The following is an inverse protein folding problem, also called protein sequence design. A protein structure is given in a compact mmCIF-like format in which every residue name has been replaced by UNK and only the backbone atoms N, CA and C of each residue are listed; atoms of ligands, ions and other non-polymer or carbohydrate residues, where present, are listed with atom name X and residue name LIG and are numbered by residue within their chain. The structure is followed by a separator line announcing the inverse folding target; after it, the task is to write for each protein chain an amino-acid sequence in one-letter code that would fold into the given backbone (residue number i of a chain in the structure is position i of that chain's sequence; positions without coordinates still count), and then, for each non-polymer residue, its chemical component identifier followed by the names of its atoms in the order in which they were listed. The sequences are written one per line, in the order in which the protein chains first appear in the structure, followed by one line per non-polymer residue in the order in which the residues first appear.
data_IF_656972928698
#
_entry.id   IF_656972928698
#
_cell.length_a   1.000
_cell.length_b   1.000
_cell.length_c   1.000
_cell.angle_alpha   90.00
_cell.angle_beta   90.00
_cell.angle_gamma   90.00
#
_symmetry.space_group_name_H-M   'P 1'
#
loop_
_entity.id
_entity.type
_entity.pdbx_description
1 polymer ?
#
# COMPACT_ATOMS: atom_id res chain seq x y z
N UNK A 1 -23.47 1.44 -0.45
CA UNK A 1 -23.20 0.82 -1.44
C UNK A 1 -21.77 0.10 -1.35
N UNK A 2 -21.42 -1.21 -1.57
CA UNK A 2 -20.31 -1.60 -1.88
C UNK A 2 -19.75 -0.67 -2.63
N UNK A 3 -18.44 -0.69 -2.51
CA UNK A 3 -17.31 -0.25 -3.69
C UNK A 3 -17.20 -0.98 -4.69
N UNK A 4 -17.84 -0.56 -5.78
CA UNK A 4 -17.68 -1.30 -7.72
C UNK A 4 -16.30 -1.48 -7.46
N UNK A 5 -15.90 -2.67 -7.88
CA UNK A 5 -14.43 -2.57 -8.35
C UNK A 5 -14.01 -1.83 -10.14
N UNK A 6 -15.20 -2.01 -10.57
CA UNK A 6 -15.16 -0.84 -11.68
C UNK A 6 -14.81 0.20 -11.27
N UNK A 7 -15.55 1.23 -10.68
CA UNK A 7 -15.22 2.58 -9.93
C UNK A 7 -13.53 2.26 -9.32
N UNK A 8 -12.99 1.63 -8.61
CA UNK A 8 -11.40 2.10 -8.30
C UNK A 8 -10.83 1.62 -9.77
N UNK A 9 -11.34 0.52 -10.56
CA UNK A 9 -10.06 0.88 -12.33
C UNK A 9 -10.22 1.92 -12.67
N UNK A 10 -11.40 2.57 -12.64
CA UNK A 10 -11.62 3.75 -13.71
C UNK A 10 -10.69 4.77 -12.87
N UNK A 11 -11.33 5.01 -11.23
CA UNK A 11 -10.22 5.84 -10.95
C UNK A 11 -8.86 6.00 -11.43
N UNK A 12 -8.24 5.00 -11.29
CA UNK A 12 -6.93 4.66 -11.51
C UNK A 12 -6.06 5.09 -13.04
N UNK A 13 -7.22 4.85 -14.10
CA UNK A 13 -6.91 4.86 -15.05
C UNK A 13 -6.93 5.87 -15.75
N UNK A 14 -8.05 6.76 -14.69
CA UNK A 14 -7.73 8.35 -14.98
C UNK A 14 -6.43 8.77 -13.97
N UNK A 15 -6.35 8.39 -13.10
CA UNK A 15 -4.87 8.84 -12.47
C UNK A 15 -3.43 8.20 -12.87
N UNK A 16 -3.69 7.37 -13.68
CA UNK A 16 -2.33 6.50 -14.29
C UNK A 16 -0.98 7.09 -14.28
N UNK A 17 -1.23 8.39 -14.92
CA UNK A 17 -0.08 9.20 -15.06
C UNK A 17 1.40 9.66 -13.49
N UNK A 18 -0.33 10.30 -12.90
CA UNK A 18 -0.09 10.45 -11.43
C UNK A 18 0.44 9.36 -11.01
N UNK A 19 -0.17 8.30 -11.16
CA UNK A 19 0.40 6.85 -9.42
C UNK A 19 1.60 6.47 -10.01
N UNK A 20 1.89 6.44 -11.45
CA UNK A 20 3.65 6.18 -11.74
C UNK A 20 4.36 7.19 -11.04
N UNK A 21 4.35 8.53 -11.09
CA UNK A 21 5.27 9.23 -10.73
C UNK A 21 5.29 9.42 -8.69
N UNK A 22 3.89 9.13 -8.55
CA UNK A 22 3.63 8.76 -6.57
C UNK A 22 4.90 9.04 -6.24
N UNK A 23 5.11 7.42 -5.65
CA UNK A 23 6.47 7.63 -5.06
C UNK A 23 8.14 8.08 -5.39
N UNK A 24 8.04 8.95 -6.86
CA UNK A 24 8.97 9.30 -6.82
C UNK A 24 8.59 10.82 -6.66
N UNK A 25 7.62 10.83 -5.95
CA UNK A 25 7.37 12.49 -5.08
C UNK A 25 7.61 12.45 -3.53
N UNK A 26 7.60 10.68 -3.15
CA UNK A 26 7.53 10.45 -2.20
C UNK A 26 8.47 9.49 -1.64
N UNK A 27 9.87 9.41 -1.70
CA UNK A 27 11.47 8.98 -2.02
C UNK A 27 11.51 8.48 -0.57
N UNK A 28 10.87 8.75 1.13
CA UNK A 28 10.60 8.63 1.70
C UNK A 28 10.08 6.94 2.10
N UNK A 29 8.62 7.54 2.07
CA UNK A 29 8.17 6.34 1.72
C UNK A 29 8.42 4.91 0.85
N UNK A 30 8.61 4.98 0.27
CA UNK A 30 9.34 4.35 -0.84
C UNK A 30 10.31 3.64 0.04
N UNK A 31 11.62 3.94 0.20
CA UNK A 31 12.98 3.41 0.76
C UNK A 31 12.70 2.95 2.42
N UNK A 32 11.53 3.57 3.13
CA UNK A 32 11.37 3.03 4.33
C UNK A 32 10.57 1.77 4.23
N UNK A 33 9.77 1.74 3.71
CA UNK A 33 8.94 0.46 3.08
C UNK A 33 9.90 -0.70 2.22
N UNK A 34 10.68 -0.69 1.17
CA UNK A 34 11.49 -1.30 1.39
C UNK A 34 12.25 -2.06 1.86
N UNK A 35 12.59 -1.05 2.98
CA UNK A 35 13.28 -1.45 4.34
C UNK A 35 13.18 -2.57 5.53
N UNK A 36 11.52 -2.35 5.39
CA UNK A 36 10.80 -2.82 6.25
C UNK A 36 10.63 -4.74 5.34
N UNK A 37 10.27 -4.27 4.07
CA UNK A 37 10.43 -6.09 3.40
C UNK A 37 11.43 -6.02 3.19
N UNK A 38 12.99 -6.05 2.79
CA UNK A 38 13.73 -6.61 3.25
C UNK A 38 14.62 -6.63 4.44
N UNK A 39 14.12 -6.41 5.18
CA UNK A 39 14.29 -6.70 6.36
C UNK A 39 13.20 -8.33 6.94
N UNK A 40 12.81 -8.05 6.83
CA UNK A 40 11.50 -9.04 6.71
C UNK A 40 11.87 -10.27 5.75
N UNK A 41 12.41 -9.83 4.93
CA UNK A 41 12.80 -11.06 3.42
C UNK A 41 14.45 -11.32 3.38
N UNK A 42 15.56 -11.49 4.05
CA UNK A 42 16.43 -10.69 3.90
C UNK A 42 17.81 -11.75 2.80
N UNK A 43 16.72 -12.99 2.25
CA UNK A 43 17.20 -13.65 1.54
C UNK A 43 16.99 -14.01 0.29
N UNK A 44 17.80 -12.73 -1.06
CA UNK A 44 17.22 -13.14 -2.35
C UNK A 44 18.09 -14.23 -2.79
N UNK A 45 17.30 -15.09 -3.71
CA UNK A 45 15.67 -14.80 -3.94
C UNK A 45 14.82 -15.40 -3.55
N UNK A 46 13.73 -14.16 -3.28
CA UNK A 46 12.51 -14.74 -2.84
C UNK A 46 11.62 -14.40 -3.50
N UNK A 47 10.45 -15.45 -3.95
CA UNK A 47 9.25 -15.21 -4.50
C UNK A 47 8.26 -14.36 -4.24
N UNK A 48 7.93 -13.57 -4.25
CA UNK A 48 6.58 -12.57 -3.70
C UNK A 48 5.65 -11.91 -4.81
N UNK A 49 4.50 -11.95 -4.27
CA UNK A 49 3.37 -11.68 -4.94
C UNK A 49 2.95 -9.77 -4.60
N UNK A 50 3.07 -8.88 -5.33
CA UNK A 50 2.93 -7.87 -5.41
C UNK A 50 1.30 -7.69 -6.12
N UNK A 51 0.42 -7.70 -4.98
CA UNK A 51 -1.33 -7.62 -5.19
C UNK A 51 -1.98 -6.65 -4.98
N UNK A 52 -2.33 -5.53 -5.85
CA UNK A 52 -2.49 -4.26 -6.02
C UNK A 52 -1.10 -3.56 -6.61
N UNK A 53 -0.22 -3.79 -6.70
CA UNK A 53 0.93 -3.13 -7.19
C UNK A 53 0.82 -1.71 -8.24
N UNK A 54 -0.32 -1.80 -8.55
CA UNK A 54 -0.57 -0.24 -9.66
C UNK A 54 0.80 -0.66 -10.35
N UNK A 55 1.38 0.44 -10.85
CA UNK A 55 2.69 0.77 -12.07
C UNK A 55 3.74 -0.42 -11.51
N UNK A 56 3.65 -1.15 -10.42
CA UNK A 56 5.32 -1.70 -10.29
C UNK A 56 5.85 -1.28 -9.90
N UNK A 57 5.76 -0.01 -9.20
CA UNK A 57 7.19 0.69 -8.23
C UNK A 57 7.66 -0.56 -7.55
N UNK A 58 7.67 -1.25 -6.31
CA UNK A 58 7.72 -1.67 -5.21
C UNK A 58 8.14 -3.32 -6.42
N UNK A 59 7.55 -3.69 -6.88
CA UNK A 59 7.60 -5.14 -7.60
C UNK A 59 9.06 -4.62 -8.59
N UNK A 60 9.64 -3.59 -9.44
CA UNK A 60 10.59 -3.51 -10.26
C UNK A 60 11.65 -3.16 -8.95
N UNK A 61 11.53 -2.47 -7.82
CA UNK A 61 12.77 -2.19 -7.01
C UNK A 61 13.19 -3.69 -6.09
N UNK A 62 12.24 -4.83 -6.29
CA UNK A 62 12.33 -5.65 -4.92
C UNK A 62 12.93 -6.53 -6.30
N UNK A 63 12.73 -6.84 -7.45
CA UNK A 63 13.53 -7.35 -8.78
C UNK A 63 15.10 -7.15 -8.64
N UNK A 64 14.97 -5.59 -8.68
CA UNK A 64 16.56 -5.32 -8.89
C UNK A 64 17.39 -5.44 -7.50
N UNK A 65 16.42 -5.82 -6.42
CA UNK A 65 16.99 -6.75 -5.59
C UNK A 65 17.35 -8.10 -5.66
N UNK A 66 17.31 -8.63 -6.66
CA UNK A 66 17.05 -10.62 -6.62
C UNK A 66 15.91 -10.89 -6.58
N UNK A 67 15.00 -10.51 -6.04
CA UNK A 67 13.35 -11.71 -6.21
C UNK A 67 13.02 -11.82 -7.08
N UNK A 68 11.92 -12.98 -7.27
CA UNK A 68 11.09 -13.30 -8.27
C UNK A 68 9.86 -12.60 -8.03
N UNK A 69 9.41 -11.31 -8.34
CA UNK A 69 8.10 -10.73 -8.42
C UNK A 69 7.21 -10.98 -9.69
N UNK A 70 5.57 -11.75 -8.86
CA UNK A 70 4.69 -11.37 -9.85
C UNK A 70 3.86 -10.43 -9.40
N UNK A 71 3.29 -9.51 -10.33
CA UNK A 71 2.62 -8.02 -10.43
C UNK A 71 1.03 -8.49 -10.44
N UNK A 72 0.23 -8.00 -9.71
CA UNK A 72 -1.36 -8.48 -10.17
C UNK A 72 -1.70 -6.49 -9.74
N UNK A 73 -3.03 -5.94 -10.51
CA UNK A 73 -3.47 -5.18 -10.64
C UNK A 73 -4.97 -4.70 -10.78
N UNK A 74 -5.76 -4.32 -10.05
CA UNK A 74 -7.13 -4.25 -10.88
C UNK A 74 -7.30 -3.40 -11.99
N UNK A 75 -6.34 -2.50 -12.02
CA UNK A 75 -6.18 -1.32 -13.24
C UNK A 75 -5.34 -1.98 -14.57
N UNK A 76 -6.67 -2.29 -15.55
CA UNK A 76 -5.63 -2.46 -16.79
C UNK A 76 -4.36 -1.27 -17.66
N UNK A 77 -4.79 -0.38 -16.86
CA UNK A 77 -4.07 0.58 -17.71
C UNK A 77 -2.60 1.12 -16.91
N UNK A 78 -2.76 0.32 -15.47
CA UNK A 78 -1.70 0.52 -14.67
C UNK A 78 -0.48 -0.54 -14.81
N UNK A 79 -0.94 -1.77 -15.19
CA UNK A 79 -0.45 -3.08 -15.74
C UNK A 79 0.10 -2.43 -17.25
N UNK A 80 -0.43 -1.62 -17.56
CA UNK A 80 -0.32 -1.65 -19.20
C UNK A 80 1.36 -0.51 -19.20
N UNK A 81 0.83 0.41 -17.76
CA UNK A 81 2.21 0.92 -17.70
C UNK A 81 3.37 0.14 -17.22
N UNK A 82 3.33 -0.75 -15.79
CA UNK A 82 4.14 -1.52 -15.83
C UNK A 82 5.04 -2.65 -16.81
N UNK A 83 3.79 -2.78 -17.62
CA UNK A 83 4.26 -3.47 -19.05
C UNK A 83 5.49 -2.53 -19.89
N UNK A 84 5.28 -1.56 -19.93
CA UNK A 84 6.33 -0.64 -20.81
C UNK A 84 7.47 0.04 -20.25
N UNK A 85 7.67 -0.40 -19.11
CA UNK A 85 8.69 -0.50 -17.73
C UNK A 85 9.46 -1.48 -18.21
N UNK A 86 8.56 -2.97 -18.55
CA UNK A 86 9.00 -4.16 -18.71
C UNK A 86 10.17 -4.02 -19.87
N UNK A 87 9.40 -3.72 -20.70
CA UNK A 87 9.44 -3.73 -22.25
C UNK A 87 11.01 -2.75 -22.81
N UNK A 88 10.84 -1.62 -21.89
CA UNK A 88 11.80 -0.84 -21.50
C UNK A 88 13.28 -1.18 -20.97
N UNK A 89 13.23 -2.33 -19.73
CA UNK A 89 14.01 -2.66 -18.98
C UNK A 89 14.78 -3.92 -20.13
N UNK A 90 13.91 -4.85 -20.64
CA UNK A 90 14.20 -5.62 -21.33
C UNK A 90 14.75 -5.38 -22.64
N UNK A 91 14.38 -4.20 -23.82
CA UNK A 91 15.03 -3.64 -24.87
C UNK A 91 16.73 -2.87 -24.40
N UNK A 92 16.67 -2.42 -23.18
CA UNK A 92 17.87 -1.97 -22.23
C UNK A 92 19.10 -2.98 -21.99
N UNK A 93 18.57 -4.25 -21.73
CA UNK A 93 19.16 -4.97 -21.20
C UNK A 93 19.59 -4.57 -19.43
N UNK A 94 18.95 -3.64 -19.17
CA UNK A 94 19.19 -3.18 -17.66
C UNK A 94 17.88 -3.46 -16.82
N UNK A 95 18.67 -3.81 -15.79
CA UNK A 95 17.67 -3.83 -14.71
C UNK A 95 16.82 -5.67 -14.47
N UNK A 96 16.29 -5.74 -13.67
CA UNK A 96 15.62 -7.27 -13.68
C UNK A 96 14.04 -7.06 -14.20
N UNK A 97 13.71 -7.93 -14.56
CA UNK A 97 12.21 -8.20 -15.21
C UNK A 97 11.17 -8.96 -14.25
N UNK A 98 10.46 -8.64 -14.13
CA UNK A 98 8.97 -9.05 -13.18
C UNK A 98 8.83 -10.24 -13.91
N UNK A 99 8.83 -11.68 -13.33
CA UNK A 99 8.30 -12.99 -13.74
C UNK A 99 6.71 -13.23 -14.43
N UNK A 100 5.54 -11.95 -13.65
CA UNK A 100 4.74 -11.68 -14.58
C UNK A 100 4.27 -10.84 -14.10
N UNK A 101 3.24 -9.92 -15.27
CA UNK A 101 1.93 -9.13 -14.87
C UNK A 101 0.59 -9.32 -15.71
N UNK A 102 -0.29 -9.05 -14.59
CA UNK A 102 -1.46 -9.71 -14.89
C UNK A 102 -2.86 -8.82 -14.09
N UNK A 103 -3.61 -8.86 -14.79
CA UNK A 103 -4.99 -7.40 -14.40
C UNK A 103 -5.60 -8.72 -13.54
N UNK A 104 -6.12 -8.45 -12.52
CA UNK A 104 -6.81 -8.90 -11.22
C UNK A 104 -6.91 -8.48 -9.85
N UNK A 105 -7.94 -9.07 -9.19
CA UNK A 105 -9.03 -8.24 -8.47
C UNK A 105 -8.20 -8.80 -6.94
N UNK A 106 -8.04 -8.23 -5.88
CA UNK A 106 -7.51 -8.83 -4.74
C UNK A 106 -8.24 -9.66 -3.68
N UNK A 107 -9.60 -9.17 -4.76
CA UNK A 107 -11.14 -9.86 -3.87
C UNK A 107 -11.35 -11.82 -4.44
N UNK A 108 -10.50 -12.02 -5.70
CA UNK A 108 -10.57 -13.33 -6.23
C UNK A 108 -8.87 -13.87 -5.74
N UNK A 109 -9.85 -15.13 -4.89
CA UNK A 109 -8.61 -15.93 -4.35
C UNK A 109 -7.89 -17.04 -5.50
N UNK A 110 -8.01 -16.69 -7.18
CA UNK A 110 -7.70 -17.73 -8.22
C UNK A 110 -6.49 -16.65 -8.63
N UNK A 111 -6.10 -15.39 -8.73
CA UNK A 111 -5.18 -14.17 -9.21
C UNK A 111 -3.90 -15.26 -9.27
N UNK A 112 -3.61 -15.77 -8.35
CA UNK A 112 -2.32 -16.56 -8.34
C UNK A 112 -1.87 -17.41 -7.98
N UNK A 113 -1.42 -18.45 -8.21
CA UNK A 113 -1.15 -19.79 -7.55
C UNK A 113 -0.87 -19.79 -6.06
N UNK A 114 -1.38 -20.55 -5.44
CA UNK A 114 -1.56 -20.58 -3.80
C UNK A 114 -0.49 -21.29 -2.71
N UNK A 115 0.46 -20.98 -1.67
CA UNK A 115 0.84 -21.74 -0.71
C UNK A 115 2.60 -21.93 -1.87
N UNK A 116 2.81 -20.89 -2.55
CA UNK A 116 3.85 -20.73 -3.46
C UNK A 116 4.92 -18.96 -3.50
N UNK A 117 4.55 -18.31 -2.28
CA UNK A 117 5.13 -16.96 -2.20
C UNK A 117 5.74 -16.72 -0.35
N UNK A 118 6.88 -16.74 -0.67
CA UNK A 118 7.77 -16.13 0.56
C UNK A 118 7.11 -14.44 1.47
N UNK A 119 6.70 -13.86 0.33
CA UNK A 119 6.49 -12.65 0.78
C UNK A 119 5.44 -12.25 -0.10
N UNK A 120 4.09 -11.52 0.58
CA UNK A 120 2.88 -11.03 -0.57
C UNK A 120 2.80 -9.74 0.14
N UNK A 121 2.55 -8.58 -0.73
CA UNK A 121 2.48 -7.66 -0.72
C UNK A 121 1.25 -6.92 -1.02
N UNK A 122 0.38 -6.53 -0.27
CA UNK A 122 -1.09 -5.81 -0.34
C UNK A 122 -0.81 -4.73 0.60
N UNK A 123 -0.25 -3.64 -0.18
CA UNK A 123 -0.17 -2.31 -0.43
C UNK A 123 -0.80 -1.14 -0.55
N UNK A 124 -1.62 -1.21 -1.45
CA UNK A 124 -2.81 -0.72 -2.14
C UNK A 124 -4.32 -0.90 -2.04
N UNK A 125 -4.69 -2.08 -1.80
CA UNK A 125 -6.53 -2.51 -2.05
C UNK A 125 -7.07 -2.26 -0.60
N UNK A 126 -6.35 -2.56 0.03
CA UNK A 126 -7.38 -2.65 1.68
C UNK A 126 -8.14 -1.10 1.64
N UNK A 127 -7.50 0.27 1.68
CA UNK A 127 -7.91 1.62 1.76
C UNK A 127 -8.88 1.72 0.50
N UNK A 128 -9.40 1.03 -0.39
CA UNK A 128 -10.54 0.92 -1.41
C UNK A 128 -11.57 0.30 -0.94
N UNK A 129 -11.36 -0.89 -0.13
CA UNK A 129 -12.65 -1.64 0.70
C UNK A 129 -12.99 -1.17 2.31
N UNK A 130 -14.57 -0.50 1.47
CA UNK A 130 -15.11 0.01 2.82
C UNK A 130 -15.57 -0.81 3.37
N UNK A 131 -15.69 -2.07 2.89
CA UNK A 131 -16.33 -2.96 3.82
C UNK A 131 -15.66 -3.73 4.76
N UNK A 132 -15.91 -3.94 5.85
CA UNK A 132 -14.73 -4.77 6.69
C UNK A 132 -14.50 -6.30 5.80
N UNK A 133 -15.55 -6.99 5.65
CA UNK A 133 -15.81 -8.44 5.06
C UNK A 133 -14.92 -8.44 3.52
N UNK A 134 -14.97 -7.08 2.97
CA UNK A 134 -14.25 -7.37 1.91
C UNK A 134 -12.18 -7.30 2.49
N UNK A 135 -12.20 -6.30 3.08
CA UNK A 135 -10.79 -6.99 4.13
C UNK A 135 -10.05 -7.65 4.39
N UNK A 136 -11.44 -8.25 5.21
CA UNK A 136 -11.13 -9.90 5.80
C UNK A 136 -10.60 -10.80 4.62
N UNK A 137 -11.64 -10.58 3.42
CA UNK A 137 -11.27 -11.48 2.07
C UNK A 137 -10.31 -11.05 1.65
N UNK A 138 -9.89 -9.65 1.44
CA UNK A 138 -8.66 -9.76 0.46
C UNK A 138 -7.34 -10.20 1.38
N UNK A 139 -7.20 -10.03 2.88
CA UNK A 139 -6.47 -10.45 3.61
C UNK A 139 -6.30 -12.15 3.67
N UNK A 140 -7.71 -12.73 3.74
CA UNK A 140 -7.96 -14.30 3.50
C UNK A 140 -7.06 -14.70 2.44
N UNK A 141 -7.36 -14.10 1.14
CA UNK A 141 -6.58 -14.88 0.29
C UNK A 141 -5.43 -14.52 0.29
N UNK A 142 -4.95 -13.21 0.37
CA UNK A 142 -3.05 -13.03 -0.02
C UNK A 142 -2.39 -14.09 1.60
N UNK A 143 -2.79 -14.20 2.32
CA UNK A 143 -2.45 -15.77 3.27
C UNK A 143 -2.38 -16.45 2.78
N UNK A 144 -3.37 -16.87 1.60
CA UNK A 144 -3.64 -17.98 0.95
C UNK A 144 -2.42 -18.15 -0.40
N UNK A 145 -1.91 -17.15 -0.45
CA UNK A 145 -0.79 -16.76 -1.82
C UNK A 145 0.73 -17.36 -0.77
N UNK A 146 0.77 -16.92 0.16
CA UNK A 146 1.60 -17.17 0.91
C UNK A 146 2.15 -18.51 1.59
N UNK A 147 3.30 -19.16 1.36
CA UNK A 147 3.79 -20.74 2.15
C UNK A 147 3.77 -20.57 3.36
N UNK A 148 3.63 -21.55 4.13
CA UNK A 148 3.81 -21.76 5.41
C UNK A 148 4.76 -20.97 5.82
N UNK A 149 4.79 -19.90 7.04
CA UNK A 149 5.69 -19.16 7.60
C UNK A 149 6.25 -17.91 6.51
N UNK A 150 5.30 -17.69 5.36
CA UNK A 150 5.59 -16.71 4.35
C UNK A 150 5.02 -15.13 5.38
N UNK A 151 5.57 -14.18 5.07
CA UNK A 151 5.17 -12.77 5.24
C UNK A 151 4.75 -12.01 4.42
N UNK A 152 3.37 -11.24 5.30
CA UNK A 152 2.68 -10.59 4.48
C UNK A 152 2.61 -9.37 5.05
N UNK A 153 2.54 -7.95 3.59
CA UNK A 153 2.96 -7.15 4.61
C UNK A 153 1.61 -5.91 3.79
N UNK A 154 0.71 -5.50 4.56
CA UNK A 154 -0.46 -5.07 4.41
C UNK A 154 -0.42 -3.62 4.79
N UNK A 155 -0.84 -2.62 4.01
CA UNK A 155 -1.03 -1.39 4.06
C UNK A 155 -2.21 -0.95 4.80
N UNK A 156 -2.32 0.19 5.63
CA UNK A 156 -3.44 0.89 5.73
C UNK A 156 -3.25 2.82 5.70
N UNK A 157 -4.08 3.51 5.10
CA UNK A 157 -3.93 4.98 5.52
C UNK A 157 -4.95 5.22 6.92
N UNK A 158 -4.42 6.34 7.44
CA UNK A 158 -5.06 6.62 8.70
C UNK A 158 -5.58 8.03 8.20
N UNK A 159 -6.62 7.98 9.29
CA UNK A 159 -7.46 9.37 9.34
C UNK A 159 -6.77 10.37 9.22
N UNK A 160 -5.54 10.48 10.09
CA UNK A 160 -4.59 11.80 10.12
C UNK A 160 -4.66 11.88 8.84
N UNK A 161 -4.36 11.50 8.11
CA UNK A 161 -3.76 12.09 6.64
C UNK A 161 -4.77 12.58 5.80
N UNK A 162 -5.68 11.96 5.74
CA UNK A 162 -7.24 12.80 5.56
C UNK A 162 -7.02 14.23 5.78
N UNK A 163 -7.20 14.60 7.39
CA UNK A 163 -7.08 15.78 7.94
C UNK A 163 -6.28 16.61 7.61
N UNK A 164 -4.85 16.23 7.22
CA UNK A 164 -3.56 17.04 7.00
C UNK A 164 -3.93 17.07 5.61
N UNK A 165 -4.73 16.06 4.15
CA UNK A 165 -4.42 16.87 3.19
C UNK A 165 -5.71 17.60 3.27
N UNK A 166 -6.72 17.96 4.19
CA UNK A 166 -7.76 18.72 4.07
C UNK A 166 -7.38 20.17 4.68
N UNK A 167 -6.71 20.03 5.76
CA UNK A 167 -5.93 21.03 6.27
C UNK A 167 -5.22 22.02 5.84
N UNK A 168 -4.77 21.25 4.45
CA UNK A 168 -3.24 22.11 3.75
C UNK A 168 -4.36 22.43 2.52
N UNK A 169 -5.21 21.80 1.94
CA UNK A 169 -5.90 22.14 1.03
C UNK A 169 -7.45 22.99 0.51
N UNK A 170 -8.41 22.61 1.70
CA UNK A 170 -9.77 23.07 1.64
C UNK A 170 -9.84 23.10 3.37
N UNK A 171 -9.36 23.83 4.30
CA UNK A 171 -9.19 24.04 5.30
C UNK A 171 -10.69 24.40 6.01
N UNK A 172 -11.43 24.69 4.88
CA UNK A 172 -12.98 25.36 5.45
C UNK A 172 -13.86 24.09 5.20
N UNK A 173 -13.47 22.78 4.63
CA UNK A 173 -14.62 21.82 4.86
C UNK A 173 -14.87 21.01 6.00
N UNK A 174 -14.05 21.03 6.86
CA UNK A 174 -14.57 20.99 8.46
C UNK A 174 -16.12 21.60 8.95
N UNK A 175 -15.78 22.78 8.57
CA UNK A 175 -17.46 23.68 8.29
C UNK A 175 -18.40 23.70 7.72
N UNK A 176 -17.61 23.55 6.36
CA UNK A 176 -18.66 23.08 5.21
C UNK A 176 -19.19 22.23 5.55
N UNK A 177 -18.83 21.36 5.77
CA UNK A 177 -19.35 19.38 5.68
C UNK A 177 -19.29 18.71 6.79
N UNK A 178 -19.76 19.71 8.09
CA UNK A 178 -19.69 19.30 9.58
C UNK A 178 -20.21 17.44 9.59
N UNK A 179 -21.28 17.22 9.15
CA UNK A 179 -21.62 16.21 9.26
C UNK A 179 -21.35 15.13 8.93
N UNK A 180 -20.73 15.68 7.74
CA UNK A 180 -20.30 14.38 6.79
C UNK A 180 -19.21 13.92 7.80
N UNK A 181 -17.64 14.33 8.42
CA UNK A 181 -16.58 15.08 8.76
C UNK A 181 -17.21 13.80 10.45
N UNK A 182 -18.03 14.64 11.12
CA UNK A 182 -18.86 13.79 12.09
C UNK A 182 -19.11 12.48 12.21
N UNK A 183 -19.27 11.95 11.29
CA UNK A 183 -19.22 10.61 10.36
C UNK A 183 -18.01 10.24 10.49
N UNK A 184 -17.62 10.35 9.36
CA UNK A 184 -16.50 9.86 9.18
C UNK A 184 -15.24 9.70 10.15
N UNK A 185 -15.12 10.66 11.15
CA UNK A 185 -14.18 10.58 12.47
C UNK A 185 -14.84 9.36 13.27
N UNK A 186 -15.73 8.77 12.90
CA UNK A 186 -16.30 7.87 13.94
C UNK A 186 -15.80 6.60 13.24
N UNK A 187 -16.42 6.37 11.93
CA UNK A 187 -16.14 4.59 10.97
C UNK A 187 -15.13 4.54 10.01
N UNK A 188 -14.30 6.00 9.87
CA UNK A 188 -13.57 6.62 8.68
C UNK A 188 -14.10 5.81 7.33
N UNK A 189 -15.07 6.09 7.35
CA UNK A 189 -15.67 5.93 5.86
C UNK A 189 -15.33 7.11 4.86
N UNK A 190 -14.68 7.21 3.62
CA UNK A 190 -14.95 8.55 3.10
C UNK A 190 -15.47 7.60 1.96
N UNK A 191 -16.48 8.19 1.28
CA UNK A 191 -17.75 8.54 0.32
C UNK A 191 -18.02 9.42 -0.42
N UNK A 192 -17.34 9.76 -1.19
CA UNK A 192 -17.95 11.00 -1.88
C UNK A 192 -17.79 10.48 -3.52
N UNK A 193 -18.88 11.13 -4.30
CA UNK A 193 -18.77 11.98 -5.41
C UNK A 193 -18.21 12.69 -5.85
N UNK A 194 -17.35 12.81 -7.07
CA UNK A 194 -16.60 13.67 -7.41
C UNK A 194 -16.77 14.36 -9.09
N UNK A 195 -17.22 15.28 -9.36
CA UNK A 195 -17.56 15.40 -10.73
C UNK A 195 -16.38 15.34 -11.52
N UNK A 196 -16.26 14.55 -12.76
CA UNK A 196 -16.09 13.97 -13.81
C UNK A 196 -14.89 13.04 -13.38
N UNK A 197 -15.14 11.95 -11.92
CA UNK A 197 -14.32 11.01 -11.84
C UNK A 197 -14.82 9.96 -11.02
N UNK A 198 -16.28 10.53 -10.83
CA UNK A 198 -17.12 9.63 -10.34
C UNK A 198 -16.93 9.68 -8.71
N UNK A 199 -17.64 8.00 -8.35
CA UNK A 199 -17.45 7.57 -6.96
C UNK A 199 -15.95 7.21 -6.21
N UNK A 200 -15.44 8.04 -5.34
CA UNK A 200 -14.57 7.67 -4.38
C UNK A 200 -14.40 7.37 -3.30
N UNK A 201 -14.30 6.26 -2.93
CA UNK A 201 -14.14 5.52 -1.64
C UNK A 201 -13.37 5.00 -1.24
N UNK A 202 -13.25 5.38 0.32
CA UNK A 202 -12.09 4.76 0.80
C UNK A 202 -11.84 5.00 2.42
N UNK A 203 -11.30 3.96 2.71
CA UNK A 203 -11.06 3.43 4.45
C UNK A 203 -10.09 3.79 5.15
N UNK A 204 -10.12 4.62 6.04
CA UNK A 204 -9.17 5.27 6.71
C UNK A 204 -9.33 4.37 8.20
N UNK A 205 -8.15 4.14 8.90
CA UNK A 205 -8.21 3.36 9.99
C UNK A 205 -7.64 4.48 11.20
N UNK A 206 -7.45 4.14 12.32
CA UNK A 206 -6.92 4.33 13.50
C UNK A 206 -5.87 3.18 13.87
N UNK A 207 -4.44 3.23 14.67
CA UNK A 207 -3.75 2.26 15.04
C UNK A 207 -4.62 1.36 15.39
N UNK A 208 -5.09 1.75 16.71
CA UNK A 208 -5.36 0.69 17.52
C UNK A 208 -6.42 -0.54 16.29
N UNK A 209 -7.36 0.40 15.56
CA UNK A 209 -7.87 -0.64 14.65
C UNK A 209 -7.21 -1.45 14.26
N UNK A 210 -6.19 -1.38 13.76
CA UNK A 210 -5.64 -2.45 13.07
C UNK A 210 -5.00 -3.67 13.92
N UNK A 211 -4.40 -3.40 14.88
CA UNK A 211 -4.74 -4.16 16.15
C UNK A 211 -5.61 -5.02 16.14
N UNK A 212 -6.98 -4.45 16.19
CA UNK A 212 -7.74 -5.01 16.79
C UNK A 212 -8.27 -5.87 15.51
N UNK A 213 -8.68 -5.41 14.65
CA UNK A 213 -8.82 -6.27 13.25
C UNK A 213 -8.26 -7.38 13.06
N UNK A 214 -6.67 -7.57 12.79
CA UNK A 214 -5.77 -8.66 12.69
C UNK A 214 -5.85 -9.41 14.26
N UNK A 215 -6.48 -9.03 15.09
CA UNK A 215 -6.53 -10.30 16.42
C UNK A 215 -7.70 -11.00 16.30
N UNK A 216 -8.83 -9.74 15.90
CA UNK A 216 -10.56 -10.48 15.63
C UNK A 216 -10.78 -11.60 14.48
N UNK A 217 -10.01 -11.58 13.58
CA UNK A 217 -10.12 -11.85 12.25
C UNK A 217 -8.88 -12.89 11.89
N UNK A 218 -8.25 -12.84 12.03
CA UNK A 218 -6.52 -13.73 11.86
C UNK A 218 -6.07 -14.26 13.03
N UNK A 219 -6.63 -14.19 14.12
CA UNK A 219 -5.86 -14.84 15.16
C UNK A 219 -4.84 -15.78 15.36
N UNK A 220 -5.67 -17.12 14.38
CA UNK A 220 -5.64 -18.33 14.24
C UNK A 220 -4.65 -18.60 13.23
N UNK A 221 -4.79 -17.76 12.00
CA UNK A 221 -3.79 -18.07 10.67
C UNK A 221 -2.88 -17.15 10.78
N UNK A 222 -3.00 -15.85 11.80
CA UNK A 222 -1.62 -14.81 11.24
C UNK A 222 -0.89 -14.01 12.56
N UNK A 223 -0.01 -14.09 12.83
CA UNK A 223 0.89 -13.48 14.01
C UNK A 223 1.19 -11.93 13.11
N UNK A 224 0.17 -11.05 14.12
CA UNK A 224 1.45 -9.30 13.43
C UNK A 224 2.11 -8.94 14.18
N UNK A 225 3.58 -9.42 13.67
CA UNK A 225 4.84 -9.39 13.57
C UNK A 225 4.95 -8.01 14.30
N UNK A 226 4.97 -7.03 13.58
CA UNK A 226 5.28 -5.89 14.11
C UNK A 226 3.80 -4.82 12.87
N UNK A 227 3.90 -3.55 13.56
CA UNK A 227 2.97 -2.40 13.11
C UNK A 227 4.64 -1.33 12.97
N UNK A 228 4.18 -0.82 11.52
CA UNK A 228 5.38 0.53 11.15
C UNK A 228 4.50 1.55 10.38
N UNK A 229 5.05 3.01 10.77
CA UNK A 229 4.97 3.95 9.67
C UNK A 229 5.62 3.42 8.44
N UNK A 230 5.18 4.29 7.20
CA UNK A 230 5.89 4.07 6.20
C UNK A 230 6.68 5.18 5.72
N UNK A 231 6.42 6.37 6.68
CA UNK A 231 7.05 7.45 6.34
C UNK A 231 7.56 8.55 7.61
N UNK A 232 7.15 7.28 9.13
CA UNK A 232 7.16 8.42 9.90
C UNK A 232 7.02 9.39 10.55
N UNK A 233 7.45 10.50 10.79
CA UNK A 233 6.51 11.87 11.00
C UNK A 233 6.64 12.63 9.89
N UNK A 234 6.85 11.75 8.40
CA UNK A 234 7.13 12.97 7.56
C UNK A 234 5.59 12.88 6.78
N UNK A 235 4.67 12.72 7.09
CA UNK A 235 3.29 12.37 6.63
C UNK A 235 3.04 13.82 6.04
N UNK A 236 1.84 14.21 5.54
CA UNK A 236 1.40 15.53 5.16
C UNK A 236 2.12 15.92 4.02
N UNK A 237 2.70 15.46 3.19
CA UNK A 237 3.35 15.77 1.85
C UNK A 237 4.91 16.49 2.66
N UNK A 238 5.08 16.50 3.74
CA UNK A 238 6.84 16.40 4.00
C UNK A 238 7.76 15.62 3.28
N UNK A 239 7.23 14.42 3.30
CA UNK A 239 8.46 13.61 2.26
C UNK A 239 8.48 14.34 1.08
N UNK A 240 7.37 14.76 0.55
CA UNK A 240 7.36 15.22 -1.25
C UNK A 240 8.04 16.37 -0.99
N UNK A 241 8.68 17.12 0.46
CA UNK A 241 9.39 17.99 0.00
C UNK A 241 10.48 18.15 -0.18
N UNK A 242 11.28 16.57 0.31
CA UNK A 242 12.60 16.02 -0.13
C UNK A 242 12.78 15.31 -1.61
N UNK A 243 11.92 15.32 -2.05
CA UNK A 243 11.59 14.45 -3.58
C UNK A 243 12.94 15.28 -4.14
N UNK A 244 13.24 16.33 -4.08
CA UNK A 244 14.07 17.87 -5.01
C UNK A 244 15.47 17.23 -4.48
N UNK A 245 15.92 16.74 -3.32
CA UNK A 245 17.21 16.77 -2.52
C UNK A 245 17.93 15.62 -3.21
N UNK A 246 19.31 15.70 -2.85
CA UNK A 246 20.31 14.80 -3.25
C UNK A 246 20.00 13.41 -2.64
N UNK A 247 20.30 12.01 -3.62
CA UNK A 247 20.21 11.15 -2.86
C UNK A 247 20.28 10.13 -1.52
N UNK A 248 21.63 10.73 -1.19
CA UNK A 248 22.26 11.06 0.42
C UNK A 248 21.30 11.36 1.46
N UNK A 249 20.90 12.39 1.14
CA UNK A 249 19.60 13.04 1.81
C UNK A 249 18.57 12.83 2.12
N UNK A 250 18.00 12.17 0.78
CA UNK A 250 16.56 11.28 0.95
C UNK A 250 16.90 9.89 2.32
N UNK A 251 18.25 9.43 1.47
CA UNK A 251 18.23 8.47 1.99
C UNK A 251 18.79 8.40 4.16
N UNK A 252 19.56 9.49 4.32
CA UNK A 252 19.83 9.66 5.68
C UNK A 252 18.43 10.03 6.39
N UNK A 253 17.42 10.86 5.66
CA UNK A 253 15.82 10.76 6.15
C UNK A 253 15.23 9.26 6.25
N UNK A 254 15.34 8.50 5.47
CA UNK A 254 14.48 7.30 5.16
C UNK A 254 14.94 6.38 6.74
N UNK A 255 16.75 6.29 6.68
CA UNK A 255 17.51 5.92 7.73
C UNK A 255 16.70 5.96 9.31
N UNK A 256 16.68 7.78 8.99
CA UNK A 256 16.57 8.26 10.63
C UNK A 256 14.45 7.94 10.86
N UNK A 257 13.60 7.87 10.09
CA UNK A 257 12.45 7.50 9.89
C UNK A 257 12.00 5.85 10.44
N UNK A 258 12.90 5.22 9.47
CA UNK A 258 12.89 3.76 9.73
C UNK A 258 13.36 3.30 11.29
N UNK A 259 14.52 4.14 11.88
CA UNK A 259 15.19 3.48 13.22
C UNK A 259 14.57 4.22 14.24
N UNK A 260 14.03 5.40 14.54
CA UNK A 260 13.55 6.25 14.98
C UNK A 260 12.38 6.51 15.12
N UNK A 261 11.54 6.60 14.28
CA UNK A 261 9.97 7.15 13.96
C UNK A 261 8.68 5.94 13.36
N UNK A 262 9.38 4.93 13.07
CA UNK A 262 8.43 4.09 12.06
C UNK A 262 7.68 2.96 13.19
N UNK A 263 7.99 3.06 14.63
CA UNK A 263 7.16 1.73 15.67
C UNK A 263 6.73 2.34 16.58
N UNK A 264 6.90 3.78 17.30
CA UNK A 264 6.59 4.28 18.44
C UNK A 264 5.09 4.63 18.29
N UNK A 265 3.56 4.28 19.02
CA UNK A 265 2.96 4.43 19.31
C UNK A 265 1.97 6.25 18.82
N UNK A 266 3.01 7.08 19.24
CA UNK A 266 2.87 8.14 19.20
C UNK A 266 3.20 8.67 17.44
N UNK A 267 4.59 7.99 17.17
CA UNK A 267 4.47 8.26 15.86
C UNK A 267 3.69 7.41 14.83
N UNK A 268 3.49 6.33 15.09
CA UNK A 268 2.10 5.17 13.95
C UNK A 268 0.64 6.18 14.11
N UNK A 269 0.17 7.87 15.26
CA UNK A 269 -0.57 7.93 15.35
C UNK A 269 -0.31 9.28 14.12
N UNK A 270 0.56 10.01 14.31
CA UNK A 270 1.29 10.88 13.08
C UNK A 270 1.37 10.14 11.93
N UNK A 271 1.17 8.63 11.44
CA UNK A 271 1.55 8.51 9.87
C UNK A 271 0.66 8.82 9.38
N UNK A 272 0.76 8.84 7.82
CA UNK A 272 -0.43 8.91 6.71
C UNK A 272 -0.40 7.64 6.04
N UNK A 273 0.74 6.37 5.96
CA UNK A 273 0.80 4.95 5.43
C UNK A 273 1.03 4.44 6.93
N UNK A 274 0.49 3.10 7.18
CA UNK A 274 1.27 2.32 8.78
C UNK A 274 1.01 0.77 7.61
N UNK A 275 2.03 -0.02 7.93
CA UNK A 275 2.42 -1.51 6.75
C UNK A 275 2.20 -1.95 8.41
N UNK A 276 1.65 -3.24 8.36
CA UNK A 276 1.17 -4.00 9.09
C UNK A 276 2.18 -5.60 8.69
N UNK A 277 3.50 -5.88 9.00
CA UNK A 277 4.16 -7.14 8.96
C UNK A 277 3.78 -7.97 9.71
N UNK A 278 2.96 -9.39 9.06
CA UNK A 278 2.20 -10.40 9.43
C UNK A 278 3.03 -11.42 8.50
N UNK A 279 3.47 -12.80 9.89
CA UNK A 279 3.46 -14.01 9.17
C UNK A 279 2.65 -15.00 9.58
N UNK A 280 2.33 -15.65 8.07
CA UNK A 280 1.45 -16.73 8.29
C UNK A 280 1.95 -17.87 9.21
N UNK A 281 0.79 -18.52 9.97
CA UNK A 281 0.89 -19.38 10.64
C UNK A 281 0.83 -20.87 10.24
N UNK A 282 1.99 -21.74 10.39
CA UNK A 282 1.96 -23.23 10.14
C UNK A 282 0.83 -24.22 10.08
#
# INVERSE_FOLDING_TARGET
MPTSPTDIANLYNILGAGELSRLDTHPVELLVTLRIISEALPLAPQRIADVGGGPGKYAFALADQGHLVDLVDLSLGLIQLAQVEQDRRKAAGKGNLLESLSVGNALDPTILQHGIYDGVLLLGPLYHLVEESERVKAVANAAQLAKPNGVLFVAFVSIAAHLRDVAMREPGRLIAEKEFYAKYLQDGRYEKSKPGIGNVHSFHTRVGDIKSFFADNFADTLELVELRSQEGILGGSLDAALSKSEPQVIQAWADLMYEKYSTGEEHLGCADHLVAVLKKKT
#
